data_IF_941936498692
#
_entry.id   IF_941936498692
#
_cell.length_a   1.000
_cell.length_b   1.000
_cell.length_c   1.000
_cell.angle_alpha   90.00
_cell.angle_beta   90.00
_cell.angle_gamma   90.00
#
_symmetry.space_group_name_H-M   'P 1'
#
loop_
_entity.id
_entity.type
_entity.pdbx_description
1 polymer ?
#
# COMPACT_ATOMS: atom_id res chain seq x y z
N UNK A 1 23.15 -70.48 -18.71
CA UNK A 1 24.04 -68.80 -18.93
C UNK A 1 25.24 -68.61 -18.16
N UNK A 2 26.51 -68.23 -19.13
CA UNK A 2 27.37 -67.88 -18.26
C UNK A 2 27.43 -67.02 -17.45
N UNK A 3 28.05 -67.39 -16.64
CA UNK A 3 28.37 -65.91 -15.20
C UNK A 3 29.14 -64.56 -15.83
N UNK A 4 29.38 -64.59 -16.60
CA UNK A 4 30.10 -63.23 -17.27
C UNK A 4 29.32 -62.36 -18.15
N UNK A 5 28.21 -62.98 -18.38
CA UNK A 5 26.93 -61.97 -19.16
C UNK A 5 26.25 -61.27 -17.91
N UNK A 6 25.72 -61.94 -16.75
CA UNK A 6 25.22 -61.48 -15.98
C UNK A 6 26.24 -60.28 -14.96
N UNK A 7 27.83 -60.82 -14.95
CA UNK A 7 28.39 -59.26 -14.45
C UNK A 7 28.42 -58.42 -15.52
N UNK A 8 28.19 -58.50 -16.63
CA UNK A 8 28.16 -57.48 -17.78
C UNK A 8 27.35 -56.58 -17.74
N UNK A 9 25.93 -57.38 -17.31
CA UNK A 9 24.39 -56.98 -17.43
C UNK A 9 24.02 -56.01 -15.58
N UNK A 10 24.58 -56.64 -14.89
CA UNK A 10 24.81 -55.63 -13.20
C UNK A 10 25.58 -54.25 -13.63
N UNK A 11 26.85 -54.42 -14.38
CA UNK A 11 27.48 -53.16 -14.05
C UNK A 11 26.94 -52.44 -15.27
N UNK A 12 26.47 -52.68 -16.54
CA UNK A 12 25.81 -51.87 -17.27
C UNK A 12 24.41 -50.79 -16.88
N UNK A 13 23.70 -51.83 -15.72
CA UNK A 13 22.64 -50.92 -14.99
C UNK A 13 23.01 -50.10 -13.60
N UNK A 14 24.25 -50.48 -13.42
CA UNK A 14 24.48 -49.57 -11.88
C UNK A 14 24.72 -48.01 -13.09
N UNK A 15 25.66 -48.40 -14.08
CA UNK A 15 26.24 -47.38 -14.61
C UNK A 15 25.21 -46.58 -15.31
N UNK A 16 24.20 -46.83 -15.73
CA UNK A 16 22.70 -46.32 -16.46
C UNK A 16 22.13 -45.81 -15.13
N UNK A 17 21.73 -46.27 -14.11
CA UNK A 17 21.79 -45.87 -12.91
C UNK A 17 22.52 -44.56 -11.98
N UNK A 18 23.73 -44.44 -12.27
CA UNK A 18 24.37 -43.54 -11.95
C UNK A 18 24.34 -42.54 -12.68
N UNK A 19 24.40 -42.64 -14.16
CA UNK A 19 24.25 -41.68 -15.14
C UNK A 19 23.09 -40.97 -15.16
N UNK A 20 21.57 -41.48 -14.79
CA UNK A 20 20.42 -41.11 -14.75
C UNK A 20 20.38 -40.15 -13.01
N UNK A 21 20.88 -40.80 -11.90
CA UNK A 21 21.06 -39.76 -10.94
C UNK A 21 21.83 -38.71 -11.00
N UNK A 22 23.19 -38.45 -11.49
CA UNK A 22 23.93 -37.25 -12.02
C UNK A 22 22.97 -36.37 -12.61
N UNK A 23 22.16 -36.62 -13.64
CA UNK A 23 21.30 -36.59 -14.49
C UNK A 23 20.36 -35.54 -14.27
N UNK A 24 19.43 -36.34 -13.22
CA UNK A 24 18.62 -35.92 -12.09
C UNK A 24 18.88 -34.83 -11.05
N UNK A 25 20.36 -35.07 -10.32
CA UNK A 25 21.01 -33.84 -10.01
C UNK A 25 21.36 -32.71 -10.47
N UNK A 26 21.78 -32.86 -11.80
CA UNK A 26 22.29 -31.56 -12.30
C UNK A 26 21.31 -30.94 -13.30
N UNK A 27 19.69 -31.45 -12.96
CA UNK A 27 18.49 -31.22 -13.18
C UNK A 27 18.09 -30.20 -12.47
N UNK A 28 18.25 -30.64 -11.16
CA UNK A 28 17.45 -30.26 -10.29
C UNK A 28 18.44 -28.90 -9.38
N UNK A 29 19.76 -29.02 -9.93
CA UNK A 29 20.69 -27.79 -9.98
C UNK A 29 20.51 -26.75 -10.72
N UNK A 30 20.41 -26.89 -12.18
CA UNK A 30 20.07 -25.92 -12.78
C UNK A 30 18.67 -25.33 -12.62
N UNK A 31 17.63 -25.10 -11.33
CA UNK A 31 16.64 -24.85 -11.24
C UNK A 31 16.21 -23.80 -9.84
N UNK A 32 17.53 -23.65 -9.34
CA UNK A 32 17.98 -23.06 -8.36
C UNK A 32 18.37 -21.44 -8.59
N UNK A 33 17.81 -20.92 -9.77
CA UNK A 33 17.98 -19.93 -10.16
C UNK A 33 18.02 -19.17 -8.43
N UNK A 34 19.26 -18.43 -8.14
CA UNK A 34 19.74 -17.94 -6.76
C UNK A 34 18.79 -16.70 -7.07
N UNK A 35 17.72 -17.43 -6.48
CA UNK A 35 17.38 -15.33 -5.94
C UNK A 35 18.09 -14.52 -5.71
N UNK A 36 18.36 -13.31 -6.23
CA UNK A 36 19.53 -12.23 -5.65
C UNK A 36 18.97 -11.99 -4.19
N UNK A 37 19.82 -12.24 -3.74
CA UNK A 37 19.71 -11.90 -1.70
C UNK A 37 19.09 -10.15 -2.17
N UNK A 38 18.21 -10.32 -1.73
CA UNK A 38 18.04 -8.43 -1.42
C UNK A 38 19.30 -7.69 -0.78
N UNK A 39 19.98 -6.70 -1.62
CA UNK A 39 21.13 -6.14 -1.22
C UNK A 39 20.66 -5.83 -0.02
N UNK A 40 21.22 -6.77 1.07
CA UNK A 40 21.62 -5.92 2.50
C UNK A 40 21.91 -3.97 2.62
N UNK A 41 20.88 -3.74 2.30
CA UNK A 41 20.94 -2.25 2.34
C UNK A 41 21.07 -1.34 4.10
N UNK A 42 21.26 -2.04 4.75
CA UNK A 42 21.35 -1.72 6.35
C UNK A 42 22.50 -0.95 6.16
N UNK A 43 23.19 -1.02 5.54
CA UNK A 43 24.36 0.11 6.33
C UNK A 43 24.83 1.23 5.55
N UNK A 44 24.16 1.68 4.82
CA UNK A 44 24.64 2.50 3.55
C UNK A 44 23.50 3.60 4.18
N UNK A 45 22.47 3.60 4.81
CA UNK A 45 21.87 4.51 5.55
C UNK A 45 21.91 4.95 6.60
N UNK A 46 22.58 4.12 7.66
CA UNK A 46 23.06 4.25 8.92
C UNK A 46 24.18 5.24 9.25
N UNK A 47 25.03 5.61 8.11
CA UNK A 47 25.98 6.27 8.07
C UNK A 47 25.95 7.67 8.02
N UNK A 48 25.97 8.28 9.44
CA UNK A 48 25.54 9.76 9.34
C UNK A 48 24.61 10.47 9.81
N UNK A 49 24.46 10.01 11.44
CA UNK A 49 23.68 10.97 12.37
C UNK A 49 24.15 11.78 12.62
N UNK A 50 24.49 13.09 11.87
CA UNK A 50 25.18 14.01 11.97
C UNK A 50 23.73 15.05 11.63
N UNK A 51 23.77 15.96 12.85
CA UNK A 51 22.61 16.62 12.90
C UNK A 51 22.56 18.10 12.10
N UNK A 52 21.77 17.55 10.81
CA UNK A 52 21.31 18.67 10.33
C UNK A 52 19.87 19.53 10.81
N UNK A 53 20.21 20.14 11.25
CA UNK A 53 19.06 21.18 11.83
C UNK A 53 17.82 21.32 10.26
N UNK A 54 16.26 20.55 10.85
CA UNK A 54 15.54 20.83 10.10
C UNK A 54 15.50 21.84 9.49
N UNK A 55 15.35 22.45 7.87
CA UNK A 55 15.10 23.96 7.41
C UNK A 55 13.86 24.09 8.00
N UNK A 56 13.43 25.42 8.19
CA UNK A 56 12.06 25.85 8.61
C UNK A 56 11.09 25.54 7.68
N UNK A 57 9.91 24.94 8.02
CA UNK A 57 9.11 24.22 7.66
C UNK A 57 8.39 25.11 6.34
N UNK A 58 8.07 24.37 4.88
CA UNK A 58 7.67 25.17 3.73
C UNK A 58 6.32 24.49 3.87
N UNK A 59 5.12 25.55 3.11
CA UNK A 59 3.67 25.50 2.60
C UNK A 59 3.32 26.06 1.41
N UNK A 60 4.89 25.74 0.17
CA UNK A 60 4.01 25.92 -1.08
C UNK A 60 3.56 24.81 -1.37
N UNK A 61 2.93 24.77 -2.20
CA UNK A 61 2.25 23.76 -3.70
C UNK A 61 3.09 24.41 -5.08
N UNK A 62 3.59 23.16 -5.75
CA UNK A 62 4.14 23.45 -7.00
C UNK A 62 3.26 22.40 -7.77
N UNK A 63 3.08 22.93 -9.20
CA UNK A 63 3.02 22.13 -10.37
C UNK A 63 1.87 23.23 -11.19
N UNK A 64 1.10 22.61 -11.90
CA UNK A 64 1.50 21.25 -12.17
C UNK A 64 2.43 21.04 -13.35
N UNK A 65 2.87 19.46 -12.81
CA UNK A 65 3.84 18.83 -12.92
C UNK A 65 3.24 17.63 -14.68
N UNK A 66 3.78 17.93 -15.73
CA UNK A 66 3.15 17.12 -16.24
C UNK A 66 4.30 15.99 -16.98
N UNK A 67 4.07 14.65 -16.26
CA UNK A 67 5.02 13.97 -16.60
C UNK A 67 5.17 13.08 -18.08
N UNK A 68 6.20 12.58 -18.63
CA UNK A 68 6.32 11.74 -20.06
C UNK A 68 5.67 10.67 -19.75
N UNK A 69 4.77 10.25 -20.60
CA UNK A 69 3.75 9.35 -21.04
C UNK A 69 4.67 7.90 -20.15
N UNK A 70 4.31 7.04 -19.31
CA UNK A 70 5.04 5.92 -19.28
C UNK A 70 4.45 4.86 -20.42
N UNK A 71 5.59 4.65 -20.65
CA UNK A 71 5.12 2.91 -21.79
C UNK A 71 5.08 1.59 -20.81
N UNK A 72 3.35 1.09 -21.24
CA UNK A 72 3.64 -0.33 -20.26
C UNK A 72 4.36 -1.44 -20.99
N UNK A 73 4.88 -2.05 -20.05
CA UNK A 73 5.43 -3.26 -20.38
C UNK A 73 4.38 -5.06 -20.20
N UNK A 74 4.08 -5.78 -20.96
CA UNK A 74 3.51 -6.73 -21.16
C UNK A 74 3.57 -7.93 -20.48
N UNK A 75 2.87 -8.42 -19.90
CA UNK A 75 2.47 -10.00 -19.54
C UNK A 75 1.42 -11.09 -20.27
N UNK A 76 1.69 -11.64 -20.84
CA UNK A 76 0.43 -12.35 -21.48
C UNK A 76 0.08 -13.77 -20.99
N UNK A 77 1.07 -14.29 -20.19
CA UNK A 77 0.67 -15.62 -19.48
C UNK A 77 -0.06 -16.05 -17.95
N UNK A 78 -0.09 -16.45 -17.59
CA UNK A 78 -0.27 -17.31 -16.15
C UNK A 78 -0.04 -16.25 -14.71
N UNK A 79 -0.01 -16.09 -13.92
CA UNK A 79 0.86 -16.03 -12.96
C UNK A 79 1.09 -17.68 -12.24
N UNK A 80 0.61 -18.45 -12.62
CA UNK A 80 0.96 -20.04 -11.98
C UNK A 80 1.91 -20.46 -13.06
N UNK A 81 2.41 -19.84 -13.99
CA UNK A 81 3.77 -19.87 -14.95
C UNK A 81 4.72 -19.46 -14.34
N UNK A 82 4.94 -18.32 -13.39
CA UNK A 82 5.99 -17.84 -12.67
C UNK A 82 6.51 -19.07 -11.51
N UNK A 83 7.72 -18.99 -10.85
CA UNK A 83 8.23 -19.52 -10.17
C UNK A 83 7.00 -19.15 -8.59
N UNK A 84 6.20 -19.82 -8.41
CA UNK A 84 5.02 -20.04 -6.62
C UNK A 84 6.55 -19.65 -5.43
N UNK A 85 5.64 -19.10 -4.53
CA UNK A 85 6.55 -18.77 -3.17
C UNK A 85 6.21 -20.12 -2.99
N UNK A 86 7.18 -20.95 -2.26
CA UNK A 86 7.41 -22.05 -1.47
C UNK A 86 7.21 -21.71 0.07
N UNK A 87 6.78 -22.61 0.78
CA UNK A 87 7.07 -22.33 2.34
C UNK A 87 8.72 -21.97 2.94
N UNK A 88 8.93 -21.35 3.75
CA UNK A 88 10.51 -20.68 4.10
C UNK A 88 11.37 -19.76 3.33
N UNK A 89 10.85 -19.38 2.48
CA UNK A 89 11.60 -18.12 1.67
C UNK A 89 11.64 -16.92 2.80
N UNK A 90 12.31 -17.12 3.80
CA UNK A 90 12.58 -15.82 4.76
C UNK A 90 14.26 -14.90 4.44
N UNK A 91 13.58 -13.92 4.01
CA UNK A 91 14.72 -12.77 4.07
C UNK A 91 14.02 -11.53 4.96
N UNK A 92 14.37 -11.01 5.96
CA UNK A 92 13.47 -10.03 6.34
C UNK A 92 13.57 -8.81 5.95
N UNK A 93 13.45 -8.14 4.89
CA UNK A 93 13.50 -6.66 4.60
C UNK A 93 13.09 -6.06 5.96
N UNK A 94 14.04 -4.89 6.05
CA UNK A 94 13.69 -3.98 7.28
C UNK A 94 13.35 -3.03 6.31
N UNK A 95 12.15 -2.17 6.87
CA UNK A 95 11.91 -0.53 6.32
C UNK A 95 12.82 0.14 6.74
N UNK A 96 13.07 1.00 6.30
CA UNK A 96 13.51 2.48 6.70
C UNK A 96 12.71 3.10 7.88
N UNK A 97 12.46 2.90 8.97
CA UNK A 97 12.02 3.85 9.69
C UNK A 97 12.64 5.57 9.69
N UNK A 98 11.49 6.17 8.97
CA UNK A 98 11.75 7.63 9.12
C UNK A 98 11.12 7.81 11.12
N UNK A 99 12.01 8.64 11.35
CA UNK A 99 11.85 9.16 12.75
C UNK A 99 10.49 10.03 12.27
N UNK A 100 9.62 10.20 13.03
CA UNK A 100 8.39 11.73 13.11
C UNK A 100 9.11 12.71 13.90
N UNK A 101 9.09 14.09 12.59
CA UNK A 101 10.17 14.96 13.45
C UNK A 101 9.08 15.57 14.09
N UNK A 102 9.30 15.00 15.63
CA UNK A 102 8.96 16.05 17.00
C UNK A 102 7.62 16.74 17.00
N UNK A 103 6.07 15.93 16.35
CA UNK A 103 4.93 16.48 16.83
C UNK A 103 4.39 16.18 18.14
N UNK A 104 4.45 16.55 18.87
CA UNK A 104 4.35 16.33 20.66
C UNK A 104 2.93 15.87 20.90
N UNK A 105 3.25 14.83 21.34
CA UNK A 105 1.65 14.31 21.75
C UNK A 105 1.75 14.91 23.02
N UNK A 106 0.22 15.52 23.12
CA UNK A 106 -0.27 16.41 24.59
C UNK A 106 -1.01 15.28 25.62
N UNK A 107 -0.74 15.39 26.89
CA UNK A 107 -1.15 14.39 28.13
C UNK A 107 -2.95 13.79 27.39
N UNK A 108 -2.79 12.60 27.07
CA UNK A 108 -3.82 11.88 26.91
C UNK A 108 -4.78 11.60 28.10
N UNK A 109 -4.41 11.41 29.45
CA UNK A 109 -4.76 10.95 30.38
C UNK A 109 -6.33 10.93 30.70
N UNK A 110 -7.09 12.40 29.61
CA UNK A 110 -8.74 12.28 29.80
C UNK A 110 -9.49 11.54 28.87
N UNK A 111 -10.55 11.58 28.67
CA UNK A 111 -11.59 10.70 27.62
C UNK A 111 -11.52 11.73 26.35
N UNK A 112 -11.58 11.25 25.09
CA UNK A 112 -12.15 11.62 24.27
C UNK A 112 -13.37 12.02 24.50
N UNK A 113 -13.74 13.43 23.60
CA UNK A 113 -14.69 13.92 23.50
C UNK A 113 -16.21 13.59 22.95
N UNK A 114 -15.73 12.94 22.18
CA UNK A 114 -16.77 12.25 21.29
C UNK A 114 -16.39 10.35 21.79
N UNK A 115 -16.47 10.08 22.76
CA UNK A 115 -16.11 8.95 23.18
C UNK A 115 -17.48 8.18 22.86
N UNK A 116 -17.72 7.16 22.06
CA UNK A 116 -18.72 6.24 22.20
C UNK A 116 -19.43 5.95 23.38
N UNK A 117 -20.79 6.01 23.97
CA UNK A 117 -21.20 5.40 24.95
C UNK A 117 -20.76 3.51 24.68
N UNK A 118 -20.76 2.72 25.62
CA UNK A 118 -20.58 1.25 25.72
C UNK A 118 -21.99 1.57 25.02
N UNK A 119 -22.34 0.03 24.19
CA UNK A 119 -23.89 -0.33 23.68
C UNK A 119 -24.18 -0.93 24.88
N UNK A 120 -25.46 -0.66 25.26
CA UNK A 120 -26.29 -1.61 26.44
C UNK A 120 -26.66 -2.61 25.92
N UNK A 121 -26.57 -2.92 24.80
CA UNK A 121 -26.92 -3.96 23.86
C UNK A 121 -25.86 -4.65 23.08
N UNK A 122 -25.05 -5.26 23.28
CA UNK A 122 -24.32 -6.35 22.22
C UNK A 122 -25.25 -6.78 20.92
N UNK A 123 -25.19 -5.66 20.24
CA UNK A 123 -25.70 -6.62 18.89
C UNK A 123 -24.98 -7.07 18.49
N UNK A 124 -25.24 -8.72 18.50
CA UNK A 124 -23.96 -9.77 18.16
C UNK A 124 -23.02 -9.25 16.69
N UNK A 125 -21.96 -9.40 17.06
CA UNK A 125 -21.16 -8.99 15.63
C UNK A 125 -21.55 -10.37 14.82
N UNK A 126 -22.03 -9.98 13.01
CA UNK A 126 -22.58 -10.77 12.50
C UNK A 126 -21.32 -12.27 12.77
N UNK A 127 -21.92 -13.49 12.11
CA UNK A 127 -21.08 -14.46 12.55
C UNK A 127 -19.96 -14.69 11.08
N UNK A 128 -18.52 -14.65 11.25
CA UNK A 128 -17.60 -14.92 10.46
C UNK A 128 -18.56 -15.45 8.81
N UNK A 129 -18.08 -15.21 8.07
CA UNK A 129 -18.43 -15.78 6.65
C UNK A 129 -17.41 -17.11 6.58
N UNK A 130 -16.02 -15.82 5.55
CA UNK A 130 -15.02 -17.23 5.10
C UNK A 130 -14.14 -16.50 6.08
N UNK A 131 -13.05 -17.49 6.81
CA UNK A 131 -11.72 -17.17 7.49
C UNK A 131 -11.06 -18.24 6.97
N UNK A 132 -9.39 -17.60 7.02
CA UNK A 132 -8.62 -18.74 6.68
C UNK A 132 -7.13 -17.84 6.47
N UNK A 133 -6.27 -18.31 6.94
CA UNK A 133 -4.71 -17.50 7.17
C UNK A 133 -4.52 -17.40 5.55
N UNK A 134 -3.66 -16.25 5.59
CA UNK A 134 -3.11 -15.55 4.43
C UNK A 134 -1.35 -15.86 4.51
N UNK A 135 -0.89 -14.77 4.48
CA UNK A 135 0.57 -14.56 4.22
C UNK A 135 1.11 -14.08 5.55
N UNK A 136 2.48 -14.62 5.95
CA UNK A 136 2.61 -14.81 7.28
C UNK A 136 4.58 -14.38 7.04
N UNK A 137 4.80 -14.13 7.84
CA UNK A 137 6.67 -14.24 8.06
C UNK A 137 7.47 -15.55 7.66
N UNK A 138 6.66 -16.51 8.41
CA UNK A 138 7.33 -18.12 7.78
C UNK A 138 6.92 -18.57 7.40
N UNK A 139 5.94 -18.66 6.58
CA UNK A 139 4.86 -19.15 5.31
C UNK A 139 5.17 -18.21 4.38
N UNK A 140 5.26 -18.21 3.43
CA UNK A 140 5.38 -17.49 1.93
C UNK A 140 5.58 -16.07 1.48
N UNK A 141 6.94 -15.86 2.90
CA UNK A 141 7.76 -14.50 2.46
C UNK A 141 7.05 -13.24 2.94
N UNK A 142 7.57 -12.51 3.64
CA UNK A 142 7.05 -11.36 4.09
C UNK A 142 8.41 -10.33 4.72
N UNK A 143 8.43 -9.33 4.95
CA UNK A 143 9.02 -8.26 4.80
C UNK A 143 8.98 -7.84 6.89
N UNK A 144 10.34 -7.30 7.34
CA UNK A 144 9.60 -6.12 8.46
C UNK A 144 9.57 -4.55 8.35
N UNK A 145 8.71 -4.05 8.20
CA UNK A 145 7.30 -4.46 8.81
C UNK A 145 6.60 -5.12 7.71
N UNK A 146 5.43 -5.96 8.34
CA UNK A 146 4.26 -6.51 6.83
C UNK A 146 4.03 -5.86 5.75
N UNK A 147 3.78 -4.78 6.80
CA UNK A 147 2.60 -3.32 5.48
C UNK A 147 1.55 -4.71 4.80
N UNK A 148 0.68 -5.06 5.68
CA UNK A 148 -0.17 -5.56 5.35
C UNK A 148 -1.27 -5.18 4.19
N UNK A 149 -1.81 -5.44 2.90
CA UNK A 149 -2.66 -4.52 2.36
C UNK A 149 -3.35 -5.62 1.40
N UNK A 150 -4.74 -5.59 1.09
CA UNK A 150 -5.46 -6.11 0.55
C UNK A 150 -6.42 -5.85 -0.11
N UNK A 151 -7.60 -6.12 -0.99
CA UNK A 151 -8.40 -5.81 -1.82
C UNK A 151 -9.68 -7.08 -2.52
N UNK A 152 -10.85 -7.24 -2.30
CA UNK A 152 -12.00 -8.03 -2.78
C UNK A 152 -12.52 -7.52 -4.15
N UNK A 153 -12.35 -8.17 -4.98
CA UNK A 153 -13.32 -8.24 -6.24
C UNK A 153 -14.33 -9.17 -6.05
N UNK A 154 -15.04 -9.39 -6.86
CA UNK A 154 -16.33 -10.17 -7.38
C UNK A 154 -16.23 -11.38 -7.17
N UNK A 155 -14.68 -12.27 -7.54
CA UNK A 155 -14.41 -13.77 -7.74
C UNK A 155 -13.02 -14.01 -6.73
N UNK A 156 -12.19 -12.84 -6.14
CA UNK A 156 -10.81 -13.21 -5.97
C UNK A 156 -10.80 -12.10 -4.74
N UNK A 157 -10.11 -12.71 -3.66
CA UNK A 157 -9.50 -11.45 -2.78
C UNK A 157 -7.93 -11.70 -2.95
N UNK A 158 -7.28 -10.71 -2.63
CA UNK A 158 -6.01 -10.50 -3.26
C UNK A 158 -5.37 -9.42 -1.92
N UNK A 159 -4.13 -10.18 -1.35
CA UNK A 159 -3.19 -9.77 -0.40
C UNK A 159 -2.02 -9.59 -0.59
N UNK A 160 -1.83 -8.18 -0.44
CA UNK A 160 0.05 -8.37 -0.26
C UNK A 160 0.35 -7.85 0.91
N UNK A 161 1.43 -8.66 1.56
CA UNK A 161 2.55 -8.07 2.25
C UNK A 161 3.91 -7.50 1.92
N UNK A 162 4.58 -7.11 2.47
CA UNK A 162 5.90 -6.71 2.25
C UNK A 162 6.76 -8.09 1.59
N UNK A 163 7.06 -7.89 0.70
CA UNK A 163 7.96 -8.79 -0.37
C UNK A 163 6.79 -9.45 -1.37
N UNK A 164 5.75 -10.02 -1.12
CA UNK A 164 4.70 -11.26 -1.69
C UNK A 164 3.29 -10.61 -1.46
N UNK A 165 2.84 -11.63 -2.82
CA UNK A 165 1.57 -11.44 -3.38
C UNK A 165 0.69 -12.70 -2.81
N UNK A 166 -0.47 -12.94 -2.85
CA UNK A 166 -1.03 -14.15 -2.14
C UNK A 166 -2.59 -13.69 -3.31
N UNK A 167 -3.52 -14.63 -4.08
CA UNK A 167 -4.53 -14.17 -4.69
C UNK A 167 -5.25 -15.81 -4.36
N UNK A 168 -6.11 -15.11 -3.81
CA UNK A 168 -6.85 -16.64 -3.34
C UNK A 168 -8.94 -16.03 -3.81
N UNK A 169 -9.43 -17.63 -4.27
CA UNK A 169 -10.38 -17.61 -4.33
C UNK A 169 -11.22 -16.51 -3.21
N UNK A 170 -12.94 -16.60 -3.22
CA UNK A 170 -13.77 -15.85 -2.20
C UNK A 170 -13.84 -17.07 -1.25
N UNK A 171 -13.51 -18.20 -1.20
CA UNK A 171 -14.35 -19.20 -0.29
C UNK A 171 -12.24 -19.29 0.80
N UNK A 172 -11.52 -18.91 -0.08
CA UNK A 172 -10.19 -19.05 0.81
C UNK A 172 -9.06 -19.73 0.08
N UNK A 173 -9.22 -20.71 -0.94
CA UNK A 173 -8.71 -21.36 -2.12
C UNK A 173 -7.52 -20.59 -2.30
N UNK A 174 -6.05 -20.78 -2.40
CA UNK A 174 -4.93 -20.35 -3.14
C UNK A 174 -5.29 -20.50 -4.18
N UNK A 175 -4.91 -19.72 -5.10
CA UNK A 175 -4.79 -19.47 -6.63
C UNK A 175 -3.55 -19.20 -6.77
N UNK A 176 -3.25 -18.30 -6.77
CA UNK A 176 -1.67 -17.54 -6.88
C UNK A 176 -0.49 -17.31 -5.65
N UNK A 177 0.82 -17.75 -6.04
CA UNK A 177 1.46 -16.74 -4.64
C UNK A 177 2.60 -16.36 -5.03
N UNK A 178 3.34 -15.37 -5.63
CA UNK A 178 4.44 -14.75 -6.29
C UNK A 178 5.04 -13.88 -5.48
N UNK A 179 6.73 -13.70 -5.32
CA UNK A 179 7.28 -12.23 -4.76
C UNK A 179 6.97 -11.13 -6.21
N UNK A 180 6.95 -9.54 -5.93
CA UNK A 180 7.19 -8.78 -6.41
C UNK A 180 8.17 -8.47 -7.55
N UNK A 181 9.07 -9.26 -6.78
CA UNK A 181 10.78 -9.22 -7.88
C UNK A 181 10.31 -10.30 -9.08
N UNK A 182 9.17 -11.41 -8.80
CA UNK A 182 8.68 -12.79 -9.62
C UNK A 182 7.74 -11.62 -10.50
N UNK A 183 6.80 -11.19 -10.12
CA UNK A 183 5.58 -10.44 -10.73
C UNK A 183 6.40 -9.61 -11.70
N UNK A 184 7.64 -8.63 -11.25
CA UNK A 184 8.12 -7.67 -12.85
C UNK A 184 9.26 -8.09 -12.89
N UNK A 185 9.45 -9.53 -13.03
CA UNK A 185 10.91 -10.27 -14.02
C UNK A 185 10.48 -9.99 -15.28
N UNK A 186 11.67 -9.83 -16.24
CA UNK A 186 11.10 -9.84 -17.42
C UNK A 186 10.78 -8.58 -18.16
N UNK A 187 10.55 -7.52 -17.09
CA UNK A 187 9.40 -6.11 -17.90
C UNK A 187 10.67 -5.57 -18.58
N UNK A 188 11.91 -5.78 -18.58
CA UNK A 188 13.06 -4.33 -19.13
C UNK A 188 12.98 -3.27 -18.63
N UNK A 189 12.28 -2.67 -17.74
CA UNK A 189 11.99 -1.69 -17.08
C UNK A 189 12.42 -1.98 -15.49
N UNK A 190 13.22 -0.18 -15.00
CA UNK A 190 13.76 -0.13 -13.82
C UNK A 190 12.65 -1.16 -12.59
N UNK A 191 11.71 -1.41 -12.75
CA UNK A 191 11.08 -2.59 -11.93
C UNK A 191 11.53 -4.04 -11.84
N UNK A 192 12.11 -4.32 -13.32
CA UNK A 192 12.57 -5.72 -13.20
C UNK A 192 13.33 -6.04 -12.13
N UNK A 193 12.92 -7.51 -11.77
CA UNK A 193 13.46 -8.05 -10.10
C UNK A 193 13.28 -7.10 -9.56
N UNK A 194 12.80 -6.11 -8.91
CA UNK A 194 12.59 -5.09 -7.68
C UNK A 194 11.60 -6.07 -7.21
N UNK A 195 11.83 -5.62 -5.55
CA UNK A 195 11.04 -5.76 -4.02
C UNK A 195 11.34 -5.09 -3.31
N UNK A 196 10.82 -3.51 -3.18
CA UNK A 196 11.77 -2.60 -2.45
C UNK A 196 10.71 -2.45 -1.23
N UNK A 197 9.10 -2.75 -1.21
CA UNK A 197 8.13 -2.15 -0.38
C UNK A 197 6.90 -1.82 -0.55
N UNK A 198 6.17 -1.29 0.56
CA UNK A 198 5.22 -0.14 0.77
C UNK A 198 3.90 -0.82 -0.19
N UNK A 199 3.61 -2.24 -0.40
CA UNK A 199 2.47 -2.54 -1.71
C UNK A 199 1.39 -2.12 -1.44
N UNK A 200 0.55 -1.70 -2.53
CA UNK A 200 -0.58 -1.26 -2.58
C UNK A 200 -1.71 -2.05 -2.95
N UNK A 201 -2.74 -2.91 -2.75
CA UNK A 201 -3.42 -3.52 -3.67
C UNK A 201 -4.49 -2.75 -4.07
N UNK A 202 -5.24 -2.68 -4.81
CA UNK A 202 -6.80 -1.69 -5.34
C UNK A 202 -7.38 -2.80 -6.37
N UNK A 203 -8.41 -3.08 -6.00
CA UNK A 203 -9.90 -3.16 -7.34
C UNK A 203 -10.41 -2.40 -7.87
N UNK A 204 -10.25 -2.03 -8.96
CA UNK A 204 -11.11 -0.70 -9.92
C UNK A 204 -12.14 -1.65 -10.39
N UNK A 205 -13.16 -1.45 -9.68
CA UNK A 205 -14.71 -1.86 -9.91
C UNK A 205 -15.03 -1.26 -11.07
N UNK A 206 -14.72 -0.13 -11.83
CA UNK A 206 -14.96 0.49 -13.15
C UNK A 206 -14.75 -0.38 -14.22
N UNK A 207 -13.77 -0.51 -14.27
CA UNK A 207 -13.52 -1.49 -14.83
C UNK A 207 -12.67 -2.94 -14.84
N UNK A 208 -13.56 -3.73 -13.84
CA UNK A 208 -13.00 -4.71 -13.03
C UNK A 208 -11.55 -5.06 -13.52
N UNK A 209 -10.66 -4.36 -13.08
CA UNK A 209 -9.12 -4.59 -12.92
C UNK A 209 -8.73 -4.45 -11.90
N UNK A 210 -7.31 -5.34 -11.35
CA UNK A 210 -6.49 -5.42 -10.32
C UNK A 210 -5.70 -4.15 -10.27
N UNK A 211 -4.97 -3.43 -9.78
CA UNK A 211 -3.65 -2.91 -9.22
C UNK A 211 -3.20 -2.92 -8.16
N UNK A 212 -1.79 -3.21 -8.48
CA UNK A 212 -0.76 -3.44 -7.72
C UNK A 212 0.40 -2.52 -7.47
N UNK A 213 0.83 -1.98 -6.23
CA UNK A 213 2.21 -1.32 -6.58
C UNK A 213 3.50 -1.80 -5.53
N UNK A 214 4.27 -1.52 -6.11
CA UNK A 214 5.83 -1.87 -5.74
C UNK A 214 6.58 -0.56 -5.74
N UNK A 215 7.91 -0.38 -4.67
CA UNK A 215 8.81 0.38 -4.68
C UNK A 215 10.09 -0.31 -5.99
N UNK A 216 10.68 0.79 -6.28
CA UNK A 216 11.89 0.39 -7.12
C UNK A 216 12.64 1.99 -7.05
N UNK A 217 14.05 1.08 -6.95
CA UNK A 217 15.71 1.78 -7.33
C UNK A 217 16.57 0.82 -7.34
N UNK A 218 17.29 1.54 -8.20
CA UNK A 218 18.84 0.58 -8.42
C UNK A 218 19.46 0.64 -7.58
N UNK A 219 19.70 2.31 -6.67
CA UNK A 219 20.95 2.04 -5.75
C UNK A 219 20.00 3.34 -5.15
N UNK A 220 20.38 3.86 -3.67
CA UNK A 220 19.82 4.50 -2.80
C UNK A 220 19.95 5.75 -3.16
N UNK A 221 20.72 6.03 -3.98
CA UNK A 221 20.42 7.42 -4.64
C UNK A 221 19.90 7.54 -5.71
N UNK A 222 18.73 7.19 -6.46
CA UNK A 222 17.69 6.58 -7.19
C UNK A 222 18.30 6.56 -8.45
N UNK A 223 17.47 6.74 -9.40
CA UNK A 223 16.34 7.04 -9.35
C UNK A 223 15.67 6.09 -8.59
N UNK A 224 14.11 7.45 -8.23
CA UNK A 224 13.49 6.34 -7.63
C UNK A 224 11.84 6.23 -8.68
N UNK A 225 11.03 4.87 -8.53
CA UNK A 225 9.99 4.38 -9.16
C UNK A 225 9.22 4.20 -8.41
N UNK A 226 7.83 4.32 -8.87
CA UNK A 226 6.83 3.53 -8.35
C UNK A 226 6.63 2.24 -9.53
N UNK A 227 6.39 1.24 -9.16
CA UNK A 227 6.15 -0.01 -9.94
C UNK A 227 4.78 -0.44 -10.16
N UNK A 228 3.70 0.07 -11.16
CA UNK A 228 2.51 -0.58 -11.08
C UNK A 228 2.22 -1.42 -12.20
N UNK A 229 1.62 -2.57 -11.83
CA UNK A 229 0.65 -3.62 -12.26
C UNK A 229 -1.12 -3.78 -12.61
N UNK A 230 -1.50 -3.62 -13.71
CA UNK A 230 -2.55 -3.69 -14.34
C UNK A 230 -2.78 -4.96 -14.70
N UNK A 231 -3.87 -5.14 -14.07
CA UNK A 231 -4.45 -6.73 -14.52
C UNK A 231 -5.07 -6.81 -15.54
N UNK A 232 -5.23 -7.77 -16.91
CA UNK A 232 -5.64 -7.18 -18.02
C UNK A 232 -7.33 -7.10 -18.49
N UNK A 233 -7.33 -8.07 -17.38
CA UNK A 233 -9.03 -9.09 -17.18
C UNK A 233 -9.11 -8.83 -15.47
N UNK A 234 -10.36 -9.03 -15.42
CA UNK A 234 -11.01 -9.40 -14.35
C UNK A 234 -10.92 -10.57 -13.30
N UNK A 235 -9.94 -11.49 -14.13
CA UNK A 235 -9.25 -12.76 -13.25
C UNK A 235 -7.41 -12.14 -13.73
N UNK A 236 -7.21 -12.04 -12.02
CA UNK A 236 -5.94 -11.77 -12.08
C UNK A 236 -4.50 -12.52 -12.13
N UNK A 237 -5.24 -13.96 -12.12
CA UNK A 237 -4.06 -15.06 -12.19
C UNK A 237 -4.39 -15.72 -13.33
N UNK A 238 -4.99 -15.69 -14.70
CA UNK A 238 -5.24 -16.08 -15.51
C UNK A 238 -4.60 -15.06 -16.96
N UNK A 239 -5.16 -13.85 -16.67
CA UNK A 239 -5.31 -12.77 -17.53
C UNK A 239 -4.42 -11.57 -17.87
N UNK A 240 -3.47 -11.78 -17.70
CA UNK A 240 -2.41 -11.12 -17.94
C UNK A 240 -1.98 -9.79 -17.33
N UNK A 241 -1.26 -9.23 -17.35
CA UNK A 241 -0.50 -7.84 -16.84
C UNK A 241 0.00 -6.91 -17.70
N UNK A 242 -0.40 -5.59 -17.21
CA UNK A 242 0.47 -4.28 -17.85
C UNK A 242 1.39 -3.76 -16.96
N UNK A 243 2.39 -3.00 -17.33
CA UNK A 243 3.22 -2.98 -16.20
C UNK A 243 4.04 -1.33 -16.18
N UNK A 244 3.89 -1.26 -15.58
CA UNK A 244 4.53 0.70 -15.81
C UNK A 244 5.72 1.15 -14.42
N UNK A 245 6.96 1.48 -15.01
CA UNK A 245 7.50 1.78 -14.18
C UNK A 245 7.35 3.92 -13.63
N UNK A 246 6.68 4.17 -13.19
CA UNK A 246 6.46 5.71 -12.87
C UNK A 246 7.88 6.39 -12.10
N UNK A 247 8.87 6.73 -12.70
CA UNK A 247 9.81 7.55 -12.20
C UNK A 247 9.13 8.66 -11.02
N UNK A 248 8.71 8.60 -9.79
CA UNK A 248 8.57 9.58 -9.01
C UNK A 248 9.54 10.76 -8.59
N UNK A 249 10.69 10.13 -8.27
CA UNK A 249 11.79 11.22 -8.49
C UNK A 249 13.64 10.98 -8.71
N UNK A 250 13.91 11.59 -9.46
CA UNK A 250 15.72 11.14 -9.52
C UNK A 250 16.40 11.38 -8.60
N UNK A 251 15.66 11.89 -6.87
CA UNK A 251 16.96 12.11 -6.10
C UNK A 251 16.07 11.73 -4.60
N UNK A 252 14.46 11.79 -4.47
CA UNK A 252 14.11 11.22 -3.43
C UNK A 252 13.13 10.34 -3.38
N UNK A 253 13.15 9.74 -2.29
CA UNK A 253 12.00 8.47 -2.22
C UNK A 253 11.18 8.99 -1.95
N UNK A 254 10.20 7.93 -2.16
CA UNK A 254 8.98 8.56 -2.28
C UNK A 254 7.77 7.45 -1.21
N UNK A 255 8.07 7.74 -0.27
CA UNK A 255 7.94 6.24 0.91
C UNK A 255 6.44 6.73 1.36
N UNK A 256 5.47 5.34 1.43
CA UNK A 256 4.49 5.25 2.15
C UNK A 256 3.59 5.50 1.26
N UNK A 257 3.43 5.39 0.02
CA UNK A 257 2.41 5.80 -0.75
C UNK A 257 1.06 4.99 -0.64
N UNK A 258 0.13 5.42 -1.04
CA UNK A 258 -1.58 5.96 -1.05
C UNK A 258 -1.73 6.07 -2.39
N UNK A 259 -2.66 5.08 -2.52
CA UNK A 259 -3.58 5.06 -3.91
C UNK A 259 -5.20 5.24 -3.67
N UNK A 260 -5.96 5.62 -4.55
CA UNK A 260 -6.74 5.81 -4.31
C UNK A 260 -7.71 5.48 -6.17
N UNK A 261 -8.90 4.92 -6.25
CA UNK A 261 -9.18 5.03 -7.54
C UNK A 261 -10.70 6.07 -7.70
N UNK A 262 -10.34 6.24 -8.59
CA UNK A 262 -11.70 7.48 -9.52
C UNK A 262 -11.85 7.20 -10.58
N UNK A 263 -13.02 7.79 -11.24
CA UNK A 263 -13.79 7.87 -12.58
C UNK A 263 -12.64 8.27 -13.53
N UNK A 264 -12.14 8.90 -13.40
CA UNK A 264 -11.19 9.52 -14.36
C UNK A 264 -8.99 9.78 -14.16
N UNK A 265 -9.20 8.63 -12.81
CA UNK A 265 -7.52 8.66 -12.77
C UNK A 265 -7.83 7.59 -11.35
N UNK A 266 -5.97 7.07 -11.76
CA UNK A 266 -5.80 6.42 -10.13
C UNK A 266 -5.01 7.48 -9.76
N UNK A 267 -5.51 8.08 -8.57
CA UNK A 267 -4.49 9.10 -7.63
C UNK A 267 -3.86 8.28 -6.88
N UNK A 268 -2.66 9.47 -6.50
CA UNK A 268 -1.33 8.58 -5.97
C UNK A 268 -0.74 9.93 -4.66
N UNK A 269 -0.89 9.44 -3.94
CA UNK A 269 0.26 10.66 -2.88
C UNK A 269 1.43 9.53 -2.18
N UNK A 270 2.90 10.43 -2.02
CA UNK A 270 3.72 9.63 -1.17
C UNK A 270 4.51 10.63 -0.21
N UNK A 271 4.60 10.64 0.65
CA UNK A 271 5.64 11.31 1.37
C UNK A 271 7.47 11.17 1.04
N UNK A 272 7.96 12.57 0.82
CA UNK A 272 9.16 12.40 0.02
C UNK A 272 10.62 13.02 1.06
N UNK A 273 11.54 11.75 1.17
CA UNK A 273 12.70 11.80 1.79
C UNK A 273 13.47 12.05 0.97
N UNK A 274 14.54 13.17 1.05
CA UNK A 274 15.88 13.04 0.48
C UNK A 274 16.99 11.76 0.96
N UNK A 275 18.03 11.61 -0.07
CA UNK A 275 19.25 10.95 0.07
C UNK A 275 19.67 11.00 1.34
N UNK A 276 19.38 11.99 2.27
CA UNK A 276 20.00 12.17 3.46
C UNK A 276 18.98 11.79 4.63
N UNK A 277 17.67 11.40 4.00
CA UNK A 277 16.39 10.90 4.80
C UNK A 277 15.80 12.00 5.67
N UNK A 278 16.12 13.31 5.21
CA UNK A 278 15.40 13.85 5.75
C UNK A 278 14.16 14.74 5.22
N UNK A 279 13.03 14.91 5.41
CA UNK A 279 11.86 14.91 5.29
C UNK A 279 11.68 15.99 4.03
N UNK A 280 10.87 15.48 2.60
CA UNK A 280 11.30 16.61 1.76
C UNK A 280 9.70 17.29 1.43
N UNK A 281 8.55 17.22 1.89
CA UNK A 281 7.05 17.28 1.81
C UNK A 281 6.20 16.02 1.05
N UNK A 282 5.22 16.54 0.44
CA UNK A 282 4.92 15.29 0.11
C UNK A 282 4.61 15.67 -1.70
N UNK A 283 4.62 14.19 -2.10
CA UNK A 283 4.29 14.60 -3.72
C UNK A 283 2.89 13.45 -4.44
N UNK A 284 1.87 14.34 -5.27
CA UNK A 284 0.92 13.50 -5.16
C UNK A 284 0.82 13.77 -6.93
N UNK A 285 -0.04 12.67 -6.98
CA UNK A 285 -0.45 12.39 -8.76
C UNK A 285 -1.63 12.05 -9.30
N UNK A 286 -1.90 12.19 -10.43
CA UNK A 286 -3.16 11.71 -11.12
C UNK A 286 -2.60 11.11 -12.23
N UNK A 287 -3.17 9.64 -12.15
CA UNK A 287 -2.46 8.58 -13.24
C UNK A 287 -3.45 8.63 -13.69
N UNK A 288 -3.66 8.50 -15.60
CA UNK A 288 -4.77 8.60 -16.32
C UNK A 288 -4.87 6.85 -16.50
N UNK A 289 -6.37 6.96 -15.71
CA UNK A 289 -7.14 5.11 -15.57
C UNK A 289 -7.12 4.58 -16.88
N UNK A 290 -7.82 5.26 -18.12
CA UNK A 290 -7.92 4.65 -19.36
C UNK A 290 -6.79 4.30 -19.94
N UNK A 291 -5.62 4.89 -19.76
CA UNK A 291 -4.45 4.62 -20.59
C UNK A 291 -3.77 3.60 -19.90
N UNK A 292 -4.07 2.97 -18.35
CA UNK A 292 -3.59 1.97 -17.70
C UNK A 292 -4.13 0.98 -17.58
N UNK A 293 -5.55 0.61 -17.96
CA UNK A 293 -6.57 -0.29 -18.47
C UNK A 293 -5.87 -1.19 -19.62
N UNK A 294 -5.85 -0.18 -20.44
CA UNK A 294 -5.69 -0.23 -22.09
C UNK A 294 -4.29 -0.95 -22.45
N UNK A 295 -3.46 -0.63 -21.31
CA UNK A 295 -1.75 -0.70 -21.94
C UNK A 295 -1.44 0.56 -22.87
N UNK A 296 -1.72 1.71 -22.79
CA UNK A 296 -1.52 3.04 -23.59
C UNK A 296 -0.25 3.40 -22.61
N UNK A 297 0.44 4.14 -23.24
CA UNK A 297 0.89 4.89 -22.72
C UNK A 297 0.60 6.14 -21.72
N UNK A 298 1.39 5.84 -20.24
CA UNK A 298 0.46 6.04 -19.30
C UNK A 298 0.60 7.71 -18.88
N UNK A 299 -0.49 8.21 -19.11
CA UNK A 299 -0.24 10.16 -18.78
C UNK A 299 -0.78 10.48 -17.69
N UNK A 300 0.41 11.09 -16.92
CA UNK A 300 -0.06 11.18 -15.56
C UNK A 300 0.51 13.21 -14.94
N UNK A 301 -0.12 13.32 -14.32
CA UNK A 301 0.27 14.64 -13.85
C UNK A 301 0.44 15.04 -11.66
N UNK A 302 1.40 15.94 -11.92
CA UNK A 302 1.51 15.64 -10.15
C UNK A 302 2.16 17.07 -9.68
N UNK A 303 1.72 17.28 -8.43
CA UNK A 303 1.93 18.85 -7.62
C UNK A 303 2.46 18.15 -6.29
N UNK A 304 3.68 19.04 -6.11
CA UNK A 304 4.56 19.02 -5.00
C UNK A 304 4.25 20.00 -4.03
N UNK A 305 4.12 19.39 -2.22
CA UNK A 305 3.96 20.12 -1.31
C UNK A 305 5.10 20.71 -0.36
N UNK A 306 5.51 21.75 0.04
CA UNK A 306 5.88 21.65 1.30
C UNK A 306 5.80 21.00 2.46
N UNK A 307 7.09 20.97 2.97
CA UNK A 307 7.03 20.17 4.33
C UNK A 307 6.29 20.47 5.73
N UNK A 308 5.63 21.52 5.81
CA UNK A 308 4.68 21.83 6.14
C UNK A 308 3.51 20.88 6.30
N UNK A 309 3.55 19.90 5.64
CA UNK A 309 2.05 18.73 5.37
C UNK A 309 2.79 17.76 5.47
N UNK A 310 1.86 16.10 5.79
CA UNK A 310 2.84 15.12 5.59
C UNK A 310 1.34 14.38 6.21
N UNK A 311 1.48 13.48 4.42
CA UNK A 311 0.97 11.88 4.50
C UNK A 311 -0.34 12.83 4.17
N UNK A 312 -0.66 12.77 2.80
CA UNK A 312 -2.09 13.05 2.34
C UNK A 312 -2.49 11.93 1.58
N UNK A 313 -3.85 11.56 2.19
CA UNK A 313 -4.41 10.25 1.74
C UNK A 313 -5.48 10.96 0.11
N UNK A 314 -5.47 9.79 -0.61
CA UNK A 314 -6.34 10.14 -1.87
C UNK A 314 -7.95 9.48 -1.49
N UNK A 315 -8.68 10.29 -1.71
CA UNK A 315 -10.33 9.53 -1.93
C UNK A 315 -10.27 8.19 -2.91
N UNK A 316 -10.70 7.50 -2.51
CA UNK A 316 -11.06 5.85 -3.52
C UNK A 316 -12.76 5.75 -3.66
N UNK A 317 -13.02 4.87 -4.35
CA UNK A 317 -14.53 4.76 -4.20
C UNK A 317 -14.47 3.05 -4.35
N UNK A 318 -15.11 2.65 -3.57
CA UNK A 318 -15.50 1.51 -3.47
C UNK A 318 -16.72 1.52 -3.73
N UNK A 319 -17.26 -0.07 -4.39
CA UNK A 319 -18.13 -0.71 -4.29
C UNK A 319 -19.03 -0.04 -6.11
N UNK A 320 -20.50 0.22 -5.86
CA UNK A 320 -20.90 0.92 -6.82
C UNK A 320 -21.33 1.93 -6.86
N UNK A 321 -20.66 2.44 -6.08
CA UNK A 321 -20.90 4.34 -5.95
C UNK A 321 -20.94 5.31 -6.66
N UNK A 322 -21.41 5.90 -7.36
CA UNK A 322 -21.34 6.80 -8.52
C UNK A 322 -20.98 8.21 -8.17
N UNK A 323 -19.44 8.49 -8.60
CA UNK A 323 -18.97 9.78 -8.61
C UNK A 323 -19.90 10.87 -9.61
N UNK A 324 -20.45 11.97 -8.85
CA UNK A 324 -21.22 12.80 -10.19
C UNK A 324 -19.83 13.70 -10.78
N UNK A 325 -20.16 14.20 -11.81
CA UNK A 325 -19.65 14.29 -13.10
C UNK A 325 -18.92 15.48 -12.34
N UNK A 326 -17.29 15.59 -12.81
CA UNK A 326 -16.32 16.64 -12.75
C UNK A 326 -16.16 16.83 -11.26
N UNK A 327 -16.41 15.76 -10.24
CA UNK A 327 -16.10 16.03 -8.63
C UNK A 327 -14.57 15.47 -8.56
N UNK A 328 -13.80 17.03 -8.54
CA UNK A 328 -12.58 16.44 -8.03
C UNK A 328 -11.94 14.76 -7.08
N UNK A 329 -11.16 14.65 -7.08
CA UNK A 329 -10.60 13.58 -6.71
C UNK A 329 -10.34 14.74 -4.96
N UNK A 330 -10.58 13.87 -3.26
CA UNK A 330 -10.03 14.69 -2.68
C UNK A 330 -9.02 14.06 -1.74
N UNK A 331 -8.11 14.92 -1.02
CA UNK A 331 -6.97 14.45 -0.55
C UNK A 331 -7.27 14.87 1.08
N UNK A 332 -6.83 13.98 1.85
CA UNK A 332 -7.54 14.15 3.20
C UNK A 332 -5.94 14.13 4.00
N UNK A 333 -5.74 15.01 5.35
CA UNK A 333 -4.61 14.95 6.04
C UNK A 333 -5.01 15.35 7.48
N UNK A 334 -4.15 14.58 8.64
CA UNK A 334 -4.71 14.70 10.02
C UNK A 334 -3.87 16.26 10.05
N UNK A 335 -4.39 17.09 11.19
CA UNK A 335 -3.38 18.49 11.05
C UNK A 335 -3.04 18.56 12.39
N UNK A 336 -4.23 19.51 13.13
CA UNK A 336 -4.36 20.09 14.57
C UNK A 336 -5.15 19.12 15.30
N UNK A 337 -4.67 19.37 16.82
CA UNK A 337 -5.79 18.03 17.46
C UNK A 337 -7.34 18.52 17.25
N UNK A 338 -7.71 19.28 16.50
CA UNK A 338 -9.10 19.94 16.16
C UNK A 338 -9.91 19.99 14.64
N UNK A 339 -8.85 19.36 14.00
CA UNK A 339 -8.48 20.40 12.69
C UNK A 339 -7.98 18.87 11.66
N UNK A 340 -8.45 18.31 10.33
CA UNK A 340 -8.30 18.09 9.56
C UNK A 340 -8.21 18.92 8.01
N UNK A 341 -7.56 18.63 7.06
CA UNK A 341 -6.86 19.05 6.28
C UNK A 341 -7.82 18.41 4.69
N UNK A 342 -8.21 19.15 3.62
CA UNK A 342 -8.54 18.72 2.92
C UNK A 342 -8.44 19.47 1.44
N UNK A 343 -7.56 19.07 0.36
CA UNK A 343 -7.74 19.25 -1.30
C UNK A 343 -8.35 18.50 -1.94
N UNK A 344 -8.63 19.50 -2.98
CA UNK A 344 -8.70 19.10 -4.62
C UNK A 344 -8.30 18.89 -5.50
N UNK A 345 -8.21 17.79 -6.07
CA UNK A 345 -7.46 17.16 -7.01
C UNK A 345 -8.24 17.61 -8.54
N UNK A 346 -8.29 18.55 -9.29
CA UNK A 346 -8.65 18.32 -10.55
C UNK A 346 -7.99 18.05 -11.57
N UNK A 347 -8.02 16.91 -12.63
CA UNK A 347 -6.90 16.63 -13.87
C UNK A 347 -7.87 16.91 -14.95
N UNK A 348 -6.77 17.85 -15.71
CA UNK A 348 -7.19 18.15 -17.54
C UNK A 348 -6.68 17.18 -18.19
N UNK A 349 -7.01 16.25 -18.70
CA UNK A 349 -6.42 14.70 -19.64
C UNK A 349 -6.61 15.48 -20.97
N UNK A 350 -7.13 16.81 -21.59
CA UNK A 350 -6.95 17.16 -22.72
C UNK A 350 -6.59 18.11 -22.69
N UNK A 351 -6.09 19.14 -21.60
CA UNK A 351 -4.77 20.34 -21.42
C UNK A 351 -4.35 19.92 -19.93
N UNK A 352 -3.53 18.98 -19.71
CA UNK A 352 -2.73 18.23 -18.50
C UNK A 352 -2.13 20.06 -17.98
N UNK A 353 -2.04 20.69 -18.32
CA UNK A 353 -1.07 22.00 -17.36
C UNK A 353 -2.49 23.15 -17.22
N UNK A 354 -3.34 22.91 -17.04
CA UNK A 354 -4.85 23.39 -16.62
C UNK A 354 -5.60 22.43 -15.62
N UNK A 355 -4.47 21.37 -15.33
CA UNK A 355 -4.83 20.69 -13.82
C UNK A 355 -4.76 21.84 -12.64
N UNK A 356 -5.40 21.39 -11.60
CA UNK A 356 -5.06 21.79 -10.24
C UNK A 356 -5.22 21.03 -9.40
N UNK A 357 -4.50 21.30 -7.93
CA UNK A 357 -4.77 20.94 -6.88
C UNK A 357 -4.83 22.02 -5.67
N UNK A 358 -5.83 22.23 -5.14
CA UNK A 358 -6.62 23.25 -4.70
C UNK A 358 -6.52 23.12 -3.22
N UNK A 359 -6.26 24.00 -1.88
CA UNK A 359 -6.52 23.79 -0.50
C UNK A 359 -4.57 24.12 -0.12
N UNK A 360 -5.00 23.71 1.35
CA UNK A 360 -6.19 23.15 1.96
C UNK A 360 -7.46 23.87 2.70
N UNK A 361 -8.00 23.20 2.63
CA UNK A 361 -9.51 23.41 3.33
C UNK A 361 -9.61 23.34 4.72
N UNK A 362 -9.75 23.45 5.88
CA UNK A 362 -10.09 23.76 7.10
C UNK A 362 -11.08 22.97 7.34
N UNK A 363 -10.43 21.91 8.08
CA UNK A 363 -12.18 21.09 8.50
C UNK A 363 -12.01 21.01 9.60
N UNK A 364 -13.32 21.29 10.78
CA UNK A 364 -13.36 21.27 12.01
C UNK A 364 -13.49 20.26 12.28
N UNK A 365 -12.94 19.40 13.81
CA UNK A 365 -13.46 18.29 14.07
C UNK A 365 -13.96 18.16 15.77
N UNK A 366 -14.29 17.57 16.31
CA UNK A 366 -13.93 17.62 17.83
C UNK A 366 -12.67 16.83 18.21
N UNK A 367 -11.84 18.02 19.45
CA UNK A 367 -10.38 18.15 19.96
C UNK A 367 -10.28 16.00 20.04
N UNK A 368 -8.79 15.99 19.77
CA UNK A 368 -8.39 14.83 19.78
C UNK A 368 -6.92 14.88 20.49
N UNK A 369 -6.24 13.98 20.92
CA UNK A 369 -5.46 13.98 21.53
C UNK A 369 -4.57 12.54 20.42
N UNK A 370 -3.66 13.26 19.94
CA UNK A 370 -2.42 12.29 19.42
C UNK A 370 -1.73 10.90 20.41
N UNK A 371 -1.83 9.80 19.13
CA UNK A 371 -1.12 8.72 20.44
C UNK A 371 0.14 9.38 19.83
N UNK A 372 1.41 9.13 20.52
CA UNK A 372 2.98 9.11 20.13
C UNK A 372 3.08 7.76 19.40
N UNK A 373 3.80 8.30 18.29
CA UNK A 373 4.40 7.25 17.59
C UNK A 373 5.56 6.26 17.85
N UNK A 374 6.39 6.99 19.12
CA UNK A 374 7.13 6.03 19.52
C UNK A 374 6.96 5.30 20.92
N UNK A 375 6.45 4.01 20.44
CA UNK A 375 6.44 2.96 21.68
C UNK A 375 5.30 2.74 22.53
N UNK A 376 4.43 3.11 22.59
CA UNK A 376 2.96 3.36 22.86
C UNK A 376 2.46 1.77 23.29
N UNK A 377 1.93 1.05 22.73
CA UNK A 377 1.50 -0.31 22.83
C UNK A 377 1.93 -0.92 23.28
N UNK A 378 1.83 -2.24 24.50
CA UNK A 378 2.84 -3.35 25.14
C UNK A 378 2.12 -4.39 24.35
N UNK A 379 3.44 -5.43 24.30
CA UNK A 379 3.49 -6.81 23.41
C UNK A 379 3.59 -7.41 24.40
N UNK A 380 2.42 -8.46 24.19
CA UNK A 380 2.53 -9.62 25.51
C UNK A 380 4.18 -10.76 25.56
N UNK A 381 4.72 -10.81 26.81
CA UNK A 381 6.24 -11.27 26.47
C UNK A 381 7.56 -10.41 26.07
N UNK A 382 7.47 -8.92 25.79
CA UNK A 382 8.40 -8.25 25.31
C UNK A 382 8.05 -6.56 25.63
N UNK A 383 9.21 -6.31 26.09
CA UNK A 383 9.50 -4.76 27.18
C UNK A 383 9.19 -3.63 25.55
N UNK A 384 9.66 -4.11 24.37
CA UNK A 384 9.53 -3.57 23.18
C UNK A 384 7.95 -3.17 23.00
N UNK A 385 7.76 -1.50 23.02
CA UNK A 385 6.66 -1.40 22.69
C UNK A 385 5.97 -1.24 21.48
N UNK A 386 5.11 -1.20 20.73
CA UNK A 386 5.15 -0.93 19.10
C UNK A 386 4.19 0.19 18.62
N UNK A 387 4.74 0.93 17.76
CA UNK A 387 4.25 2.63 17.04
C UNK A 387 3.25 1.98 16.88
N UNK A 388 2.12 3.59 17.12
CA UNK A 388 0.60 3.69 16.64
C UNK A 388 0.48 4.25 15.57
N UNK A 389 1.61 4.89 14.35
CA UNK A 389 1.46 5.54 13.70
C UNK A 389 0.33 7.29 13.81
N UNK A 390 -0.06 7.30 15.20
CA UNK A 390 -1.05 8.23 15.77
C UNK A 390 -0.69 9.45 14.81
N UNK A 391 0.20 9.79 13.98
CA UNK A 391 0.62 11.34 13.66
C UNK A 391 0.07 11.36 12.04
N UNK A 392 -0.99 10.09 11.78
CA UNK A 392 -1.61 10.89 10.18
C UNK A 392 -3.13 9.52 10.27
N UNK A 393 -4.30 10.21 9.22
CA UNK A 393 -4.78 9.18 8.82
C UNK A 393 -4.62 8.11 8.39
N UNK A 394 -5.27 6.95 8.44
CA UNK A 394 -5.32 5.13 7.92
C UNK A 394 -6.03 4.62 6.74
N UNK A 395 -5.63 4.37 6.32
CA UNK A 395 -6.53 3.62 5.21
C UNK A 395 -7.52 3.02 5.60
N UNK A 396 -8.77 3.71 4.77
CA UNK A 396 -8.76 4.38 3.25
C UNK A 396 -9.59 5.50 3.38
N UNK A 397 -9.50 6.72 2.32
CA UNK A 397 -10.48 7.65 2.54
C UNK A 397 -11.72 7.64 1.42
N UNK A 398 -12.63 7.09 1.87
CA UNK A 398 -13.17 6.04 1.09
C UNK A 398 -15.02 7.34 0.92
N UNK A 399 -14.61 7.07 -0.51
CA UNK A 399 -15.86 8.78 -0.83
C UNK A 399 -17.32 7.68 -1.13
N UNK A 400 -18.06 7.85 -0.35
CA UNK A 400 -19.69 7.30 -0.70
C UNK A 400 -20.30 8.05 -1.47
N UNK A 401 -21.89 7.53 -1.80
CA UNK A 401 -23.00 8.28 -2.34
C UNK A 401 -24.63 7.52 -2.61
N UNK A 402 -24.36 7.37 -0.80
CA UNK A 402 -25.96 6.54 -0.42
C UNK A 402 -27.38 7.96 -0.38
N UNK A 403 -28.27 7.52 -1.55
CA UNK A 403 -28.96 8.14 -1.36
C UNK A 403 -28.55 9.51 -2.16
N UNK A 404 -27.71 9.43 -3.12
CA UNK A 404 -27.08 10.97 -3.50
C UNK A 404 -26.79 12.05 -2.51
N UNK A 405 -26.17 11.54 -1.44
CA UNK A 405 -25.64 12.20 -0.49
C UNK A 405 -23.96 12.03 -0.48
N UNK A 406 -23.27 12.66 -1.23
CA UNK A 406 -21.65 12.31 -1.57
C UNK A 406 -21.02 12.84 0.00
N UNK A 407 -19.87 11.79 0.55
CA UNK A 407 -19.76 11.52 1.50
C UNK A 407 -18.29 11.17 1.54
N UNK A 408 -17.53 11.52 2.80
CA UNK A 408 -15.99 11.18 3.07
C UNK A 408 -16.15 10.08 4.34
N UNK A 409 -15.87 9.18 4.11
CA UNK A 409 -15.40 8.20 5.66
C UNK A 409 -14.24 7.94 5.64
N UNK A 410 -13.38 8.43 6.67
CA UNK A 410 -12.16 8.25 7.31
C UNK A 410 -11.65 7.91 8.79
N UNK A 411 -10.79 7.36 9.19
CA UNK A 411 -10.19 6.84 10.75
C UNK A 411 -8.77 7.48 11.04
N UNK A 412 -8.45 7.85 12.47
CA UNK A 412 -6.79 7.48 12.81
C UNK A 412 -7.03 7.48 14.06
N UNK A 413 -6.08 6.84 14.49
CA UNK A 413 -5.56 6.10 16.36
C UNK A 413 -5.43 8.10 16.95
N UNK A 414 -6.72 7.17 17.93
CA UNK A 414 -6.47 8.60 19.51
C UNK A 414 -5.96 8.12 20.36
N UNK A 415 -5.11 8.93 21.56
CA UNK A 415 -5.35 8.59 23.16
C UNK A 415 -6.35 9.32 23.77
N UNK A 416 -7.11 8.22 24.73
CA UNK A 416 -7.80 8.81 25.22
C UNK A 416 -7.37 7.66 26.52
N UNK A 417 -8.34 8.09 27.63
CA UNK A 417 -7.95 7.68 28.57
C UNK A 417 -6.40 6.76 29.08
N UNK A 418 -5.12 7.16 28.94
CA UNK A 418 -4.17 6.38 28.22
C UNK A 418 -4.07 5.29 27.71
N UNK A 419 -4.83 5.19 27.22
CA UNK A 419 -5.09 3.92 25.96
C UNK A 419 -5.31 4.48 24.32
N UNK A 420 -5.05 3.87 23.27
CA UNK A 420 -5.25 3.92 22.11
C UNK A 420 -6.58 3.70 21.86
N UNK A 421 -7.44 4.59 21.26
CA UNK A 421 -8.95 4.35 20.21
C UNK A 421 -8.87 4.76 19.23
N UNK A 422 -9.72 4.04 18.51
CA UNK A 422 -10.03 4.80 16.81
C UNK A 422 -11.03 5.34 16.73
N UNK A 423 -11.22 6.87 16.36
CA UNK A 423 -11.60 8.07 15.94
C UNK A 423 -12.11 7.96 14.81
N UNK A 424 -13.21 7.80 14.09
CA UNK A 424 -13.84 7.47 12.66
C UNK A 424 -14.52 9.22 12.51
N UNK A 425 -15.35 9.79 11.06
CA UNK A 425 -15.58 10.66 11.24
C UNK A 425 -16.33 10.45 9.50
N UNK A 426 -17.55 11.32 9.62
CA UNK A 426 -18.03 11.32 7.81
C UNK A 426 -18.15 12.81 7.39
N UNK A 427 -17.50 13.00 6.68
CA UNK A 427 -17.70 14.53 6.02
C UNK A 427 -18.42 14.42 5.05
N UNK A 428 -19.19 15.38 4.86
CA UNK A 428 -20.35 16.02 3.67
C UNK A 428 -19.65 17.22 3.00
N UNK A 429 -20.86 17.90 1.91
CA UNK A 429 -20.26 19.25 1.41
C UNK A 429 -19.55 19.66 0.49
N UNK A 430 -18.22 18.45 0.62
CA UNK A 430 -17.25 19.07 0.33
C UNK A 430 -16.74 20.02 -1.19
N UNK A 431 -18.02 19.56 -2.15
CA UNK A 431 -17.99 20.61 -3.57
C UNK A 431 -17.89 22.12 -2.77
N UNK A 432 -18.98 22.38 -0.74
CA UNK A 432 -18.57 23.75 -0.90
C UNK A 432 -18.06 24.07 0.15
N UNK A 433 -18.48 24.50 1.16
CA UNK A 433 -18.12 24.44 2.82
C UNK A 433 -17.81 22.84 3.21
N UNK A 434 -17.10 21.82 3.01
CA UNK A 434 -16.78 20.56 3.93
C UNK A 434 -17.20 21.12 5.34
N UNK A 435 -17.74 19.75 6.14
CA UNK A 435 -19.09 19.80 7.42
C UNK A 435 -18.25 18.33 7.87
N UNK A 436 -18.39 17.70 9.10
CA UNK A 436 -18.53 16.71 9.98
C UNK A 436 -19.71 17.05 10.15
N UNK A 437 -20.35 15.74 9.67
CA UNK A 437 -21.78 14.99 9.73
C UNK A 437 -22.15 14.23 10.79
N UNK A 438 -21.07 13.52 10.94
CA UNK A 438 -20.91 12.57 12.01
C UNK A 438 -19.36 12.55 12.32
N UNK A 439 -18.86 11.89 13.71
CA UNK A 439 -18.03 11.41 14.39
C UNK A 439 -17.91 10.60 15.33
N UNK A 440 -17.11 9.98 15.76
CA UNK A 440 -17.23 8.77 17.14
C UNK A 440 -15.56 8.30 17.40
N UNK A 441 -15.37 7.95 18.50
CA UNK A 441 -14.73 7.20 19.41
C UNK A 441 -14.74 6.17 19.82
N UNK A 442 -14.56 5.01 18.88
CA UNK A 442 -14.65 3.92 19.34
C UNK A 442 -13.15 3.07 20.13
N UNK A 443 -13.77 3.17 21.87
CA UNK A 443 -12.66 2.41 22.55
C UNK A 443 -14.14 1.46 23.73
N UNK A 444 -14.61 0.73 23.24
CA UNK A 444 -15.48 0.04 24.43
C UNK A 444 -14.80 -0.34 25.71
N UNK A 445 -13.43 -0.63 25.83
CA UNK A 445 -12.73 -1.25 27.41
C UNK A 445 -11.39 -0.63 27.21
N UNK A 446 -10.89 -1.04 27.96
CA UNK A 446 -9.29 -0.60 28.19
C UNK A 446 -8.36 -1.12 27.43
N UNK A 447 -8.34 -2.11 26.77
CA UNK A 447 -7.06 -2.09 25.28
C UNK A 447 -7.05 -1.42 24.43
N UNK A 448 -5.61 -1.52 24.32
CA UNK A 448 -5.21 -0.52 22.94
C UNK A 448 -5.81 -1.06 21.74
N UNK A 449 -6.44 -0.28 20.89
CA UNK A 449 -7.17 0.03 19.25
C UNK A 449 -6.07 0.79 18.62
N UNK A 450 -5.38 0.82 17.52
CA UNK A 450 -4.89 1.36 16.53
C UNK A 450 -4.65 0.65 15.34
N UNK A 451 -4.23 2.06 14.40
CA UNK A 451 -4.35 1.54 12.41
C UNK A 451 -5.69 0.78 12.39
N UNK A 452 -6.76 1.70 12.27
CA UNK A 452 -7.92 1.36 12.15
C UNK A 452 -7.72 1.09 10.64
N UNK A 453 -9.16 -0.03 9.96
CA UNK A 453 -9.52 0.16 8.85
C UNK A 453 -10.88 0.17 8.79
N UNK A 454 -11.35 1.12 7.84
CA UNK A 454 -12.73 1.80 7.94
C UNK A 454 -14.01 1.60 6.91
N UNK A 455 -14.64 0.51 6.41
CA UNK A 455 -15.46 0.56 5.26
C UNK A 455 -16.69 0.82 6.07
N UNK A 456 -17.68 1.42 4.61
CA UNK A 456 -19.13 2.00 4.44
C UNK A 456 -19.58 1.24 2.98
N UNK A 457 -20.32 -0.01 3.62
CA UNK A 457 -21.62 -0.68 2.39
C UNK A 457 -22.16 -0.30 1.91
N UNK A 458 -22.86 -0.65 0.62
CA UNK A 458 -24.30 0.84 -0.29
C UNK A 458 -25.24 0.72 0.32
N UNK A 459 -25.18 0.23 1.62
CA UNK A 459 -26.68 0.77 2.36
C UNK A 459 -26.22 1.86 3.80
N UNK A 460 -24.95 1.97 3.52
CA UNK A 460 -24.84 3.47 4.58
C UNK A 460 -24.14 2.85 5.78
N UNK A 461 -24.15 1.29 6.28
CA UNK A 461 -23.62 0.70 7.19
C UNK A 461 -22.22 1.08 7.57
#
# INVERSE_FOLDING_TARGET
>A
MNSRKIRSLVVLTLIVAIAAGAIYMNFNRSAAASVPAPMAMENDFNAGAGGLTPGAPTTGTSGPIVGTPVRAAEFNGSLNDLPQIGPALQQPMREMSFQDSGRSASDGSGPDPVLQAPMLSIEAMPSLGVSFAGLDLTNWGAGWPPDTNGDVGPNHYIQTVNTSIGIYSKTGAVLSRVTFNTLFDGTGTPCDAQNMGDPVVLYDQYSGRWIITDFAWATTRGPFYECIAVSKTADPVSGGWWFYALQTSTNQLNDYPKLGVWPDGIYMSSNMFTRAKSYAGVKVWALNRADMISGAPMRNVAFTLGTSYFTLYPSTVTSTFTVPASTPNYFMSLYAPSTMRMWKFTVNWTTPTSSTFTGPTAITVASFTKPTTSGLVPQLGSSTKLDTLGDRLMVQIQFTNVNNVPALWFSHSVLSNSVTGIRWYEVRNMAATPTVYQQGTYQPDSLFRWMPSLAVDVDGN
#
